data_IF_737389554123
#
_entry.id   IF_737389554123
#
_cell.length_a   1.000
_cell.length_b   1.000
_cell.length_c   1.000
_cell.angle_alpha   90.00
_cell.angle_beta   90.00
_cell.angle_gamma   90.00
#
_symmetry.space_group_name_H-M   'P 1'
#
loop_
_entity.id
_entity.type
_entity.pdbx_description
1 polymer ?
#
# COMPACT_ATOMS: atom_id res chain seq x y z
N UNK A 1 25.20 -30.35 -6.02
CA UNK A 1 26.00 -29.41 -5.56
C UNK A 1 25.67 -28.63 -6.49
N UNK A 2 25.45 -27.35 -6.81
CA UNK A 2 24.70 -26.92 -7.81
C UNK A 2 26.19 -24.97 -7.57
N UNK A 3 27.06 -25.41 -8.89
CA UNK A 3 28.14 -24.16 -8.92
C UNK A 3 27.83 -23.34 -9.83
N UNK A 4 27.70 -21.63 -9.64
CA UNK A 4 27.13 -21.11 -11.01
C UNK A 4 28.97 -20.68 -11.42
N UNK A 5 29.16 -20.88 -12.68
CA UNK A 5 30.59 -20.61 -13.05
C UNK A 5 30.95 -19.25 -13.49
N UNK A 6 31.67 -18.74 -12.80
CA UNK A 6 32.21 -17.48 -13.52
C UNK A 6 34.06 -17.61 -12.32
N UNK A 7 34.73 -18.22 -13.48
CA UNK A 7 36.08 -19.14 -13.31
C UNK A 7 36.96 -18.57 -12.70
N UNK A 8 36.81 -17.91 -11.49
CA UNK A 8 37.77 -17.44 -9.93
C UNK A 8 37.45 -17.29 -8.60
N UNK A 9 36.15 -17.72 -8.52
CA UNK A 9 35.07 -17.04 -7.73
C UNK A 9 33.89 -18.47 -6.86
N UNK A 10 34.96 -19.42 -6.23
CA UNK A 10 33.57 -20.50 -5.60
C UNK A 10 33.09 -20.37 -4.39
N UNK A 11 31.78 -19.12 -4.50
CA UNK A 11 31.22 -19.06 -3.19
C UNK A 11 30.25 -20.11 -3.00
N UNK A 12 30.39 -20.51 -1.23
CA UNK A 12 29.71 -21.75 -0.98
C UNK A 12 28.16 -21.48 -0.54
N UNK A 13 27.16 -21.85 -1.34
CA UNK A 13 25.82 -21.54 -0.87
C UNK A 13 25.03 -21.57 0.38
N UNK A 14 26.23 -21.66 0.76
CA UNK A 14 25.69 -21.69 2.63
C UNK A 14 26.10 -20.15 3.00
N UNK A 15 26.88 -18.99 2.47
CA UNK A 15 27.37 -18.18 2.57
C UNK A 15 27.11 -16.89 2.27
N UNK A 16 25.46 -16.66 1.62
CA UNK A 16 24.64 -16.54 0.37
C UNK A 16 23.38 -16.48 1.21
N UNK A 17 22.81 -15.43 1.98
CA UNK A 17 21.52 -15.59 2.76
C UNK A 17 20.65 -14.59 1.98
N UNK A 18 21.10 -14.58 0.73
CA UNK A 18 19.65 -13.74 -0.13
C UNK A 18 18.71 -14.62 -1.91
N UNK A 19 17.92 -14.81 -1.55
CA UNK A 19 17.23 -15.78 -2.19
C UNK A 19 17.26 -15.00 -4.14
N UNK A 20 17.87 -13.64 -4.09
CA UNK A 20 18.23 -13.39 -5.52
C UNK A 20 19.49 -14.33 -6.64
N UNK A 21 20.35 -14.98 -5.60
CA UNK A 21 21.10 -15.81 -6.02
C UNK A 21 20.89 -17.08 -7.26
N UNK A 22 19.47 -17.41 -6.95
CA UNK A 22 19.09 -18.15 -8.26
C UNK A 22 18.31 -17.64 -9.87
N UNK A 23 18.55 -16.03 -9.70
CA UNK A 23 18.11 -15.54 -10.88
C UNK A 23 19.45 -15.29 -12.05
N UNK A 24 19.25 -14.93 -12.96
CA UNK A 24 20.15 -14.48 -13.62
C UNK A 24 20.73 -12.73 -13.35
N UNK A 25 21.71 -12.59 -13.53
CA UNK A 25 22.79 -11.01 -12.97
C UNK A 25 21.66 -9.91 -13.03
N UNK A 26 20.89 -9.83 -14.06
CA UNK A 26 20.36 -8.68 -14.73
C UNK A 26 19.09 -8.84 -14.36
N UNK A 27 18.65 -9.53 -14.07
CA UNK A 27 17.02 -10.21 -13.24
C UNK A 27 17.24 -9.58 -11.37
N UNK A 28 18.50 -10.17 -11.01
CA UNK A 28 18.69 -9.54 -9.50
C UNK A 28 18.67 -8.63 -9.50
N UNK A 29 19.72 -7.69 -10.39
CA UNK A 29 19.85 -6.40 -10.58
C UNK A 29 18.59 -5.58 -10.51
N UNK A 30 17.50 -6.08 -11.36
CA UNK A 30 16.48 -5.02 -11.81
C UNK A 30 15.26 -5.00 -10.55
N UNK A 31 15.18 -6.53 -9.75
CA UNK A 31 14.48 -7.27 -8.43
C UNK A 31 15.12 -6.07 -7.18
N UNK A 32 16.10 -5.87 -6.54
CA UNK A 32 16.88 -5.26 -6.13
C UNK A 32 16.65 -3.78 -5.95
N UNK A 33 16.69 -3.37 -7.96
CA UNK A 33 16.39 -1.70 -7.57
C UNK A 33 14.85 -1.43 -8.00
N UNK A 34 14.10 -2.28 -8.06
CA UNK A 34 12.91 -2.46 -7.95
C UNK A 34 12.47 -2.35 -6.27
N UNK A 35 12.75 -3.05 -5.42
CA UNK A 35 12.64 -3.09 -4.05
C UNK A 35 12.86 -1.81 -3.08
N UNK A 36 14.69 -1.21 -3.48
CA UNK A 36 14.52 0.13 -3.26
C UNK A 36 13.77 0.82 -3.58
N UNK A 37 13.13 1.21 -4.42
CA UNK A 37 12.47 2.16 -5.17
C UNK A 37 11.36 2.27 -4.24
N UNK A 38 10.55 0.99 -3.81
CA UNK A 38 9.63 0.18 -3.16
C UNK A 38 9.38 1.13 -1.79
N UNK A 39 10.69 0.67 -1.14
CA UNK A 39 11.03 0.79 0.19
C UNK A 39 10.98 2.74 0.55
N UNK A 40 11.87 3.12 -0.81
CA UNK A 40 11.76 4.82 -0.49
C UNK A 40 10.47 5.57 -0.68
N UNK A 41 9.60 4.55 -1.67
CA UNK A 41 8.05 5.10 -1.55
C UNK A 41 7.39 5.21 -0.88
N UNK A 42 7.75 4.22 0.28
CA UNK A 42 6.82 3.51 1.14
C UNK A 42 7.17 4.38 2.14
N UNK A 43 8.71 5.04 2.06
CA UNK A 43 9.35 6.23 3.31
C UNK A 43 8.37 7.37 2.90
N UNK A 44 8.38 7.57 1.98
CA UNK A 44 7.91 9.07 1.25
C UNK A 44 6.62 8.94 1.67
N UNK A 45 5.63 8.16 1.40
CA UNK A 45 4.37 7.80 1.90
C UNK A 45 4.07 8.51 3.21
N UNK A 46 4.75 7.05 4.38
CA UNK A 46 4.84 7.36 5.48
C UNK A 46 4.98 8.84 5.76
N UNK A 47 5.93 9.53 5.69
CA UNK A 47 6.69 11.19 5.84
C UNK A 47 5.61 12.38 5.35
N UNK A 48 4.53 11.49 4.21
CA UNK A 48 3.58 12.61 3.74
C UNK A 48 2.60 12.54 4.47
N UNK A 49 2.68 11.43 5.34
CA UNK A 49 1.01 10.89 5.61
C UNK A 49 1.35 11.60 7.38
N UNK A 50 2.85 11.69 7.66
CA UNK A 50 2.80 11.64 9.23
C UNK A 50 3.28 13.75 9.00
N UNK A 51 3.46 14.20 8.07
CA UNK A 51 3.82 15.67 8.02
C UNK A 51 2.02 16.42 7.76
N UNK A 52 1.14 15.53 6.55
CA UNK A 52 0.08 16.12 6.58
C UNK A 52 -1.12 15.82 7.99
N UNK A 53 -0.55 15.34 8.84
CA UNK A 53 -1.36 14.54 9.82
C UNK A 53 -1.44 15.75 11.01
N UNK A 54 -0.16 16.03 10.87
CA UNK A 54 -0.31 17.35 12.52
C UNK A 54 -1.27 18.55 11.88
N UNK A 55 -1.04 19.01 10.41
CA UNK A 55 -2.16 19.93 9.79
C UNK A 55 -3.70 19.37 10.12
N UNK A 56 -3.91 18.39 9.52
CA UNK A 56 -5.42 17.75 9.50
C UNK A 56 -5.84 17.55 10.62
N UNK A 57 -4.82 16.93 11.91
CA UNK A 57 -5.62 16.80 13.16
C UNK A 57 -6.04 18.18 13.36
N UNK A 58 -4.95 19.33 13.85
CA UNK A 58 -5.52 20.68 14.05
C UNK A 58 -7.12 21.12 13.18
N UNK A 59 -7.00 20.84 12.13
CA UNK A 59 -8.38 20.82 11.45
C UNK A 59 -9.60 20.00 12.17
N UNK A 60 -9.46 18.74 12.03
CA UNK A 60 -10.18 17.86 13.11
C UNK A 60 -10.50 18.35 14.10
N UNK A 61 -9.74 18.93 14.88
CA UNK A 61 -10.10 19.69 15.96
C UNK A 61 -10.51 20.90 16.45
N UNK A 62 -10.17 21.81 15.98
CA UNK A 62 -11.08 23.35 15.37
C UNK A 62 -11.83 23.22 14.18
N UNK A 63 -12.01 23.13 13.40
CA UNK A 63 -12.83 23.29 12.45
C UNK A 63 -13.67 22.17 12.26
N UNK A 64 -15.26 22.18 11.49
CA UNK A 64 -16.20 21.40 11.35
C UNK A 64 -15.85 19.96 10.33
N UNK A 65 -16.03 18.86 11.02
CA UNK A 65 -15.39 17.74 9.82
C UNK A 65 -16.17 17.68 8.78
N UNK A 66 -16.17 17.71 7.76
CA UNK A 66 -16.69 18.06 6.40
C UNK A 66 -16.08 16.81 5.71
N UNK A 67 -16.95 15.91 5.32
CA UNK A 67 -16.70 14.63 4.33
C UNK A 67 -15.46 15.04 3.36
N UNK A 68 -14.89 15.63 2.93
CA UNK A 68 -13.88 15.40 2.38
C UNK A 68 -12.65 14.76 2.85
N UNK A 69 -12.15 15.44 4.51
CA UNK A 69 -11.15 15.15 5.40
C UNK A 69 -11.44 13.87 5.58
N UNK A 70 -12.51 13.34 5.66
CA UNK A 70 -12.37 11.65 6.46
C UNK A 70 -12.12 10.94 5.11
N UNK A 71 -12.51 11.40 3.87
CA UNK A 71 -12.18 10.37 2.77
C UNK A 71 -10.63 10.44 2.43
N UNK A 72 -10.10 12.01 2.56
CA UNK A 72 -8.95 11.90 2.27
C UNK A 72 -8.36 10.87 3.42
N UNK A 73 -8.35 11.25 4.90
CA UNK A 73 -7.73 10.35 5.61
C UNK A 73 -7.81 8.91 4.88
N UNK A 74 -9.02 8.51 5.28
CA UNK A 74 -9.27 6.92 4.01
C UNK A 74 -8.58 6.34 3.34
N UNK A 75 -8.06 7.64 2.29
CA UNK A 75 -7.19 7.05 1.48
C UNK A 75 -5.76 7.20 1.64
N UNK A 76 -5.44 7.99 2.81
CA UNK A 76 -3.92 7.79 3.02
C UNK A 76 -3.97 6.81 3.63
N UNK A 77 -4.68 6.34 4.53
CA UNK A 77 -4.64 4.71 5.41
C UNK A 77 -4.86 3.91 4.51
N UNK A 78 -5.27 3.74 3.63
CA UNK A 78 -5.56 2.26 3.02
C UNK A 78 -4.00 2.51 1.81
N UNK A 79 -3.99 3.47 1.52
CA UNK A 79 -2.60 3.41 0.54
C UNK A 79 -1.27 3.39 1.29
N UNK A 80 -1.70 3.66 2.94
CA UNK A 80 -0.42 2.58 3.64
C UNK A 80 -0.29 1.37 3.80
N UNK A 81 -1.91 0.68 4.42
CA UNK A 81 -1.82 -0.79 4.12
C UNK A 81 -1.71 -1.44 3.17
N UNK A 82 -1.42 -0.66 1.79
CA UNK A 82 -1.53 -1.14 0.15
C UNK A 82 0.03 -1.36 0.80
N UNK A 83 0.77 -0.53 0.87
CA UNK A 83 2.10 -0.19 0.71
C UNK A 83 2.94 -1.17 1.37
N UNK A 84 2.56 -1.37 2.79
CA UNK A 84 3.22 -1.66 3.77
C UNK A 84 2.83 -3.47 3.44
N UNK A 85 1.40 -3.89 2.94
CA UNK A 85 1.29 -5.24 2.57
C UNK A 85 2.22 -5.83 1.57
N UNK A 86 2.36 -4.74 0.76
CA UNK A 86 3.47 -5.34 -0.32
C UNK A 86 4.91 -5.02 0.08
N UNK A 87 5.17 -4.89 1.39
CA UNK A 87 6.55 -4.81 2.00
C UNK A 87 7.03 -6.00 2.95
N UNK A 88 5.81 -6.59 3.32
CA UNK A 88 5.82 -8.00 4.37
C UNK A 88 6.50 -8.95 3.77
N UNK A 89 6.62 -9.38 2.67
CA UNK A 89 6.87 -10.72 2.15
C UNK A 89 8.62 -10.06 1.71
N UNK A 90 9.05 -8.99 1.60
CA UNK A 90 10.28 -9.03 2.00
C UNK A 90 11.32 -8.54 2.83
N UNK A 91 10.31 -8.90 4.22
CA UNK A 91 11.23 -8.09 5.72
C UNK A 91 11.06 -9.59 6.00
N UNK A 92 10.15 -11.05 5.98
CA UNK A 92 9.98 -12.21 6.95
C UNK A 92 9.29 -12.91 5.51
N UNK A 93 9.56 -14.09 5.51
CA UNK A 93 8.93 -15.59 5.28
C UNK A 93 7.22 -15.25 5.67
N UNK A 94 6.34 -15.64 4.83
CA UNK A 94 5.12 -15.84 5.16
C UNK A 94 4.40 -16.83 4.82
N UNK A 95 3.67 -17.89 5.79
CA UNK A 95 3.02 -18.78 5.62
C UNK A 95 1.95 -18.81 5.15
N UNK A 96 1.17 -17.42 5.06
CA UNK A 96 -0.28 -17.27 4.15
C UNK A 96 -0.15 -16.39 3.09
N UNK A 97 0.42 -16.72 1.93
CA UNK A 97 0.33 -15.91 1.07
C UNK A 97 -0.91 -15.18 0.53
N UNK A 98 -1.81 -15.69 0.59
CA UNK A 98 -2.77 -15.54 -0.14
C UNK A 98 -3.87 -15.08 0.74
N UNK A 99 -3.82 -14.59 2.09
CA UNK A 99 -4.14 -14.10 3.18
C UNK A 99 -3.74 -12.55 3.21
N UNK A 100 -2.92 -12.58 3.03
CA UNK A 100 -1.95 -11.16 2.74
C UNK A 100 -2.26 -10.56 1.06
N UNK A 101 -2.25 -11.32 0.18
CA UNK A 101 -2.85 -10.88 -1.17
C UNK A 101 -3.98 -10.17 -1.25
N UNK A 102 -5.37 -11.43 -0.22
CA UNK A 102 -6.52 -10.49 -0.20
C UNK A 102 -6.53 -8.99 0.67
N UNK A 103 -5.88 -9.19 1.32
CA UNK A 103 -5.66 -7.79 2.53
C UNK A 103 -5.18 -7.03 1.26
N UNK A 104 -4.48 -6.70 0.69
CA UNK A 104 -4.19 -6.20 -0.14
C UNK A 104 -4.78 -5.53 -1.37
N UNK A 105 -5.58 -6.66 -1.74
CA UNK A 105 -6.35 -6.05 -2.90
C UNK A 105 -7.28 -5.59 -2.29
N UNK A 106 -8.10 -6.02 -1.26
CA UNK A 106 -9.06 -4.62 -0.12
C UNK A 106 -8.42 -3.52 0.02
N UNK A 107 -6.93 -3.19 0.36
CA UNK A 107 -6.83 -1.99 0.31
C UNK A 107 -6.50 -1.27 -0.65
N UNK A 108 -6.07 -1.57 -1.92
CA UNK A 108 -6.16 -0.90 -3.24
C UNK A 108 -7.37 -0.81 -3.25
N UNK A 109 -8.59 -1.63 -3.55
CA UNK A 109 -9.90 -0.96 -3.84
C UNK A 109 -10.33 -0.05 -3.23
N UNK A 110 -9.92 0.20 -1.96
CA UNK A 110 -10.35 1.86 -0.76
C UNK A 110 -9.49 2.50 -1.40
N UNK A 111 -8.57 2.53 -1.47
CA UNK A 111 -7.95 3.42 -2.16
C UNK A 111 -8.01 3.97 -3.68
N UNK A 112 -8.88 3.44 -4.35
CA UNK A 112 -8.81 3.73 -5.31
C UNK A 112 -10.43 4.20 -5.80
N UNK A 113 -11.27 3.71 -4.43
CA UNK A 113 -12.82 4.57 -4.49
C UNK A 113 -12.86 5.61 -4.12
N UNK A 114 -11.56 5.44 -2.83
CA UNK A 114 -11.68 7.20 -2.06
C UNK A 114 -11.18 8.28 -2.47
N UNK A 115 -9.96 7.78 -3.44
CA UNK A 115 -9.54 8.96 -4.47
C UNK A 115 -10.54 9.08 -5.55
N UNK A 116 -11.32 8.49 -6.15
CA UNK A 116 -12.05 8.86 -7.57
C UNK A 116 -13.07 9.63 -6.73
N UNK A 117 -13.75 9.33 -5.14
CA UNK A 117 -14.16 10.19 -4.35
C UNK A 117 -13.91 11.70 -4.09
N UNK A 118 -12.70 12.22 -3.63
CA UNK A 118 -12.03 13.14 -3.75
C UNK A 118 -11.68 14.00 -4.52
N UNK A 119 -11.32 13.40 -6.08
CA UNK A 119 -11.41 14.20 -6.84
C UNK A 119 -12.89 14.31 -7.43
N UNK A 120 -14.03 13.52 -7.20
CA UNK A 120 -15.06 14.12 -7.48
C UNK A 120 -15.90 15.41 -6.75
N UNK A 121 -15.57 15.24 -5.67
CA UNK A 121 -15.73 16.23 -4.22
C UNK A 121 -15.07 17.36 -4.53
N UNK A 122 -13.93 17.03 -5.02
CA UNK A 122 -13.22 18.71 -5.42
C UNK A 122 -14.23 19.07 -6.52
N UNK A 123 -13.95 18.62 -7.46
CA UNK A 123 -15.15 19.02 -8.96
C UNK A 123 -16.36 19.42 -8.38
N UNK A 124 -17.22 18.75 -7.03
CA UNK A 124 -18.42 19.41 -7.05
C UNK A 124 -18.33 20.44 -5.96
N UNK A 125 -17.59 20.39 -5.56
CA UNK A 125 -17.14 21.65 -4.53
C UNK A 125 -16.97 22.87 -5.77
N UNK A 126 -16.45 22.49 -6.82
CA UNK A 126 -16.60 23.48 -7.91
C UNK A 126 -18.41 24.06 -8.20
N UNK A 127 -19.04 22.78 -8.64
CA UNK A 127 -20.39 23.21 -9.43
C UNK A 127 -21.43 23.05 -8.26
N UNK A 128 -21.58 22.96 -6.52
CA UNK A 128 -22.67 23.16 -5.51
C UNK A 128 -22.52 21.20 -5.34
N UNK A 129 -22.80 20.93 -4.48
CA UNK A 129 -22.40 19.20 -3.45
C UNK A 129 -23.81 18.93 -3.12
N UNK A 130 -23.69 17.56 -3.03
CA UNK A 130 -24.36 16.35 -2.50
C UNK A 130 -23.85 15.44 -1.63
N UNK A 131 -25.07 15.24 -0.69
CA UNK A 131 -24.33 14.21 0.17
C UNK A 131 -24.02 12.73 0.35
N UNK A 132 -25.51 12.25 -0.54
CA UNK A 132 -25.25 10.77 -0.79
C UNK A 132 -24.21 9.84 -1.52
N UNK A 133 -22.97 10.60 -1.84
CA UNK A 133 -21.68 9.91 -2.37
C UNK A 133 -21.13 9.29 -1.06
N UNK A 134 -20.84 9.96 0.00
CA UNK A 134 -20.33 9.49 1.25
C UNK A 134 -20.37 8.46 2.02
N UNK A 135 -21.71 8.58 2.40
CA UNK A 135 -22.61 6.83 1.96
C UNK A 135 -22.33 6.11 1.52
N UNK A 136 -22.21 6.01 0.18
CA UNK A 136 -21.81 5.29 -1.23
C UNK A 136 -20.41 4.38 -1.15
N UNK A 137 -19.46 5.25 -0.29
CA UNK A 137 -18.20 5.09 -0.11
C UNK A 137 -18.30 4.14 0.81
N UNK A 138 -18.58 4.69 2.40
CA UNK A 138 -18.84 4.18 3.46
C UNK A 138 -19.27 2.27 3.24
N UNK A 139 -20.33 2.28 2.42
CA UNK A 139 -21.08 0.94 2.10
C UNK A 139 -19.83 0.51 1.43
N UNK A 140 -19.23 0.85 -0.17
CA UNK A 140 -18.42 0.01 -0.06
C UNK A 140 -17.44 -0.32 0.61
N UNK A 141 -16.31 0.24 1.55
CA UNK A 141 -15.41 0.04 2.52
C UNK A 141 -16.42 -1.22 3.49
N UNK A 142 -17.71 -0.95 3.95
CA UNK A 142 -18.16 -2.15 4.62
C UNK A 142 -18.35 -3.52 4.02
N UNK A 143 -18.73 -3.46 2.67
CA UNK A 143 -18.96 -4.61 1.93
C UNK A 143 -17.26 -5.32 1.51
N UNK A 144 -16.72 -5.13 1.53
CA UNK A 144 -15.29 -5.24 1.11
C UNK A 144 -14.31 -6.05 2.47
N UNK A 145 -15.11 -5.55 3.68
CA UNK A 145 -14.59 -6.15 4.63
C UNK A 145 -14.96 -7.68 5.22
N UNK A 146 -16.16 -7.59 4.90
CA UNK A 146 -17.18 -8.47 4.87
C UNK A 146 -16.95 -9.57 3.75
N UNK A 147 -16.72 -9.30 2.45
CA UNK A 147 -16.37 -10.36 1.72
C UNK A 147 -15.27 -11.10 1.93
N UNK A 148 -14.28 -10.11 2.58
CA UNK A 148 -12.81 -10.95 3.10
C UNK A 148 -13.19 -12.10 4.03
N UNK A 149 -14.44 -11.36 5.20
CA UNK A 149 -14.95 -12.53 6.11
C UNK A 149 -15.19 -13.82 5.83
N UNK A 150 -16.16 -13.96 4.68
CA UNK A 150 -17.30 -15.34 4.31
C UNK A 150 -16.12 -16.15 3.71
N UNK A 151 -14.65 -16.21 3.73
CA UNK A 151 -13.77 -16.73 3.02
C UNK A 151 -13.01 -17.88 4.06
N UNK A 152 -13.44 -17.60 5.21
CA UNK A 152 -12.76 -18.35 6.25
C UNK A 152 -13.41 -19.96 6.05
#
# INVERSE_FOLDING_TARGET
MVTVVNDTLVVPLSAVSTPLIFFDPDLAYLISSATYIHIASLGATIWDVLDNLGNDYRLLVHYEIRAPTIIYFLTRVSLLGFSLGRAVPLTKPLDDCAALQRSNSVFLILFIASTTALFYLRVCAVCAMERKIVIGIGVVSSTSVGMAQTLS
#
